data_IF_573204124639
#
_entry.id   IF_573204124639
#
_cell.length_a   1.000
_cell.length_b   1.000
_cell.length_c   1.000
_cell.angle_alpha   90.00
_cell.angle_beta   90.00
_cell.angle_gamma   90.00
#
_symmetry.space_group_name_H-M   'P 1'
#
loop_
_entity.id
_entity.type
_entity.pdbx_description
1 polymer ?
#
# COMPACT_ATOMS: atom_id res chain seq x y z
N UNK A 1 -6.14 -5.25 -62.59
CA UNK A 1 -7.23 -5.70 -61.93
C UNK A 1 -7.31 -6.40 -60.99
N UNK A 2 -7.14 -7.93 -61.35
CA UNK A 2 -6.72 -8.77 -60.54
C UNK A 2 -6.35 -8.53 -58.82
N UNK A 3 -5.42 -7.84 -59.10
CA UNK A 3 -4.40 -7.92 -58.19
C UNK A 3 -4.53 -6.51 -56.89
N UNK A 4 -5.41 -5.54 -57.07
CA UNK A 4 -6.13 -4.33 -56.54
C UNK A 4 -7.39 -5.11 -55.94
N UNK A 5 -8.26 -6.14 -56.22
CA UNK A 5 -9.22 -6.76 -55.30
C UNK A 5 -8.71 -7.32 -54.56
N UNK A 6 -7.29 -8.29 -54.30
CA UNK A 6 -7.02 -8.80 -53.41
C UNK A 6 -6.28 -8.23 -52.09
N UNK A 7 -5.56 -7.25 -52.60
CA UNK A 7 -5.40 -6.52 -51.47
C UNK A 7 -6.11 -5.61 -50.87
N UNK A 8 -7.42 -5.32 -51.49
CA UNK A 8 -8.83 -4.87 -50.77
C UNK A 8 -9.30 -5.84 -50.00
N UNK A 9 -9.32 -6.84 -50.30
CA UNK A 9 -10.40 -7.49 -49.25
C UNK A 9 -9.16 -8.62 -48.27
N UNK A 10 -7.83 -8.43 -48.74
CA UNK A 10 -7.18 -8.39 -47.31
C UNK A 10 -6.69 -7.20 -45.92
N UNK A 11 -6.94 -6.19 -46.41
CA UNK A 11 -7.06 -5.21 -45.58
C UNK A 11 -8.60 -4.85 -44.82
N UNK A 12 -9.52 -5.69 -46.01
CA UNK A 12 -11.34 -5.18 -45.13
C UNK A 12 -10.85 -6.41 -44.14
N UNK A 13 -10.54 -7.57 -44.39
CA UNK A 13 -10.25 -9.10 -43.62
C UNK A 13 -9.33 -8.23 -42.22
N UNK A 14 -8.60 -7.36 -42.71
CA UNK A 14 -7.51 -7.17 -41.17
C UNK A 14 -8.10 -5.92 -40.65
N UNK A 15 -9.01 -5.39 -41.04
CA UNK A 15 -10.18 -4.10 -40.48
C UNK A 15 -11.23 -4.31 -39.88
N UNK A 16 -11.82 -6.22 -39.94
CA UNK A 16 -12.55 -6.65 -39.49
C UNK A 16 -12.16 -7.52 -38.26
N UNK A 17 -10.35 -7.99 -38.24
CA UNK A 17 -9.70 -8.66 -37.36
C UNK A 17 -9.51 -7.59 -36.11
N UNK A 18 -8.91 -6.50 -36.35
CA UNK A 18 -8.86 -5.25 -35.18
C UNK A 18 -9.93 -4.89 -34.48
N UNK A 19 -11.15 -4.92 -35.10
CA UNK A 19 -12.04 -4.07 -34.25
C UNK A 19 -13.02 -5.56 -33.56
N UNK A 20 -12.35 -6.83 -33.58
CA UNK A 20 -12.71 -7.68 -33.00
C UNK A 20 -12.11 -7.73 -31.54
N UNK A 21 -11.22 -7.01 -31.55
CA UNK A 21 -10.42 -6.94 -29.96
C UNK A 21 -11.08 -5.60 -29.08
N UNK A 22 -12.29 -6.09 -28.59
CA UNK A 22 -13.28 -5.09 -27.81
C UNK A 22 -12.50 -5.92 -26.25
N UNK A 23 -11.50 -5.91 -25.81
CA UNK A 23 -11.83 -6.84 -24.29
C UNK A 23 -12.30 -5.38 -23.53
N UNK A 24 -13.56 -6.53 -23.31
CA UNK A 24 -14.58 -5.62 -21.84
C UNK A 24 -12.99 -5.88 -20.68
N UNK A 25 -12.55 -5.07 -20.71
CA UNK A 25 -11.42 -5.20 -19.48
C UNK A 25 -12.49 -4.72 -18.10
N UNK A 26 -12.66 -5.83 -17.40
CA UNK A 26 -12.86 -5.54 -16.19
C UNK A 26 -11.54 -5.64 -14.80
N UNK A 27 -11.80 -4.48 -14.60
CA UNK A 27 -9.86 -4.18 -14.33
C UNK A 27 -10.36 -5.07 -12.69
N UNK A 28 -9.66 -5.66 -12.35
CA UNK A 28 -9.40 -6.55 -11.29
C UNK A 28 -9.86 -5.91 -9.51
N UNK A 29 -9.65 -4.61 -10.11
CA UNK A 29 -10.15 -3.05 -8.76
C UNK A 29 -11.63 -2.66 -9.06
N UNK A 30 -12.22 -3.33 -10.02
CA UNK A 30 -13.80 -3.04 -9.71
C UNK A 30 -14.16 -5.03 -9.83
N UNK A 31 -13.87 -5.65 -9.81
CA UNK A 31 -14.47 -7.38 -9.24
C UNK A 31 -13.97 -6.96 -7.86
N UNK A 32 -12.66 -6.77 -7.05
CA UNK A 32 -12.59 -6.11 -5.83
C UNK A 32 -13.26 -5.75 -4.89
N UNK A 33 -14.11 -4.63 -5.95
CA UNK A 33 -15.46 -3.74 -5.70
C UNK A 33 -16.56 -4.54 -5.62
N UNK A 34 -16.99 -4.67 -6.44
CA UNK A 34 -17.81 -6.01 -6.84
C UNK A 34 -17.92 -7.08 -5.87
N UNK A 35 -16.72 -7.41 -5.22
CA UNK A 35 -17.01 -8.77 -4.30
C UNK A 35 -16.61 -8.11 -2.73
N UNK A 36 -16.63 -6.72 -2.74
CA UNK A 36 -16.70 -6.50 -1.57
C UNK A 36 -18.44 -5.66 -1.16
N UNK A 37 -18.84 -5.48 -2.27
CA UNK A 37 -20.60 -4.76 -2.17
C UNK A 37 -21.25 -5.84 -2.22
N UNK A 38 -21.20 -7.23 -3.20
CA UNK A 38 -21.66 -8.51 -2.26
C UNK A 38 -21.31 -9.13 -1.15
N UNK A 39 -20.08 -8.80 -0.55
CA UNK A 39 -19.87 -9.08 0.51
C UNK A 39 -20.56 -8.01 1.95
N UNK A 40 -20.60 -7.21 0.87
CA UNK A 40 -21.33 -5.84 2.30
C UNK A 40 -22.65 -6.14 2.87
N UNK A 41 -23.48 -6.52 1.98
CA UNK A 41 -25.03 -7.22 2.27
C UNK A 41 -25.87 -8.14 2.20
N UNK A 42 -25.23 -9.40 2.65
CA UNK A 42 -26.45 -9.85 3.32
C UNK A 42 -26.81 -8.99 4.38
N UNK A 43 -28.11 -8.16 4.78
CA UNK A 43 -28.73 -7.59 5.59
C UNK A 43 -28.71 -8.65 6.49
N UNK A 44 -27.85 -9.01 7.24
CA UNK A 44 -28.45 -10.34 8.46
C UNK A 44 -29.10 -8.59 9.15
N UNK A 45 -30.54 -8.78 9.83
CA UNK A 45 -30.99 -8.16 11.01
C UNK A 45 -30.44 -7.96 12.23
N UNK A 46 -29.43 -8.67 12.39
CA UNK A 46 -28.40 -8.85 13.64
C UNK A 46 -27.74 -7.31 13.59
N UNK A 47 -28.09 -5.86 14.41
CA UNK A 47 -27.03 -5.13 14.04
C UNK A 47 -26.85 -5.41 15.64
N UNK A 48 -24.96 -4.67 15.61
CA UNK A 48 -24.47 -5.30 16.80
C UNK A 48 -23.44 -3.76 17.19
N UNK A 49 -23.90 -3.51 18.31
CA UNK A 49 -23.16 -2.45 18.75
C UNK A 49 -21.42 -2.92 19.35
N UNK A 50 -20.28 -2.02 19.12
CA UNK A 50 -18.94 -2.54 19.48
C UNK A 50 -18.06 -2.00 20.48
N UNK A 51 -17.62 -3.21 21.33
CA UNK A 51 -17.30 -2.17 22.02
C UNK A 51 -15.74 -1.99 21.92
N UNK A 52 -14.93 -1.31 22.62
CA UNK A 52 -13.46 -0.88 22.52
C UNK A 52 -12.21 -2.24 22.07
N UNK A 53 -11.42 -2.08 21.30
CA UNK A 53 -10.33 -2.90 21.38
C UNK A 53 -9.48 -3.17 22.29
N UNK A 54 -9.54 -4.68 23.09
CA UNK A 54 -8.42 -5.08 24.20
C UNK A 54 -6.95 -4.33 23.46
N UNK A 55 -6.22 -4.31 24.67
CA UNK A 55 -4.77 -4.18 24.22
C UNK A 55 -4.16 -5.26 22.94
N UNK A 56 -3.42 -4.83 22.65
CA UNK A 56 -2.77 -6.11 21.60
C UNK A 56 -1.92 -7.29 22.36
N UNK A 57 -2.47 -8.51 22.64
CA UNK A 57 -1.73 -9.96 23.42
C UNK A 57 -0.05 -9.78 22.14
N UNK A 58 0.43 -10.26 23.34
CA UNK A 58 1.95 -9.66 22.36
C UNK A 58 2.40 -11.04 21.72
N UNK A 59 2.07 -12.47 22.76
CA UNK A 59 2.33 -14.11 21.82
C UNK A 59 1.42 -14.59 20.98
N UNK A 60 0.50 -13.90 20.54
CA UNK A 60 -0.63 -14.42 19.38
C UNK A 60 -0.80 -12.97 18.69
N UNK A 61 -0.22 -11.90 18.66
CA UNK A 61 0.14 -10.67 17.78
C UNK A 61 -1.97 -10.04 17.46
N UNK A 62 -2.63 -10.52 18.62
CA UNK A 62 -4.23 -10.18 18.21
C UNK A 62 -4.33 -9.66 19.34
N UNK A 63 -5.83 -8.55 18.69
CA UNK A 63 -6.69 -7.70 19.75
C UNK A 63 -7.88 -8.24 19.15
N UNK A 64 -8.17 -8.15 20.32
CA UNK A 64 -10.35 -8.91 20.60
C UNK A 64 -11.17 -7.94 20.69
N UNK A 65 -12.55 -7.76 20.83
CA UNK A 65 -13.34 -6.75 20.75
C UNK A 65 -14.64 -7.83 20.78
N UNK A 66 -15.53 -7.19 21.71
CA UNK A 66 -16.63 -7.96 21.76
C UNK A 66 -17.64 -7.20 21.16
N UNK A 67 -18.71 -7.93 20.43
CA UNK A 67 -19.96 -6.78 19.87
C UNK A 67 -21.32 -7.85 20.65
N UNK A 68 -22.14 -7.08 20.80
CA UNK A 68 -23.32 -7.13 21.69
C UNK A 68 -24.30 -6.79 21.05
N UNK A 69 -25.56 -7.17 20.30
CA UNK A 69 -26.70 -7.29 19.95
C UNK A 69 -27.32 -6.49 20.66
N UNK A 70 -27.69 -5.82 19.48
CA UNK A 70 -28.25 -3.99 19.78
C UNK A 70 -30.11 -4.17 18.96
N UNK A 71 -30.34 -4.80 18.12
CA UNK A 71 -31.30 -5.26 17.34
C UNK A 71 -30.99 -6.79 16.03
N UNK A 72 -32.05 -7.36 16.12
CA UNK A 72 -32.41 -8.61 15.65
C UNK A 72 -33.61 -9.77 16.37
N UNK A 73 -32.96 -10.55 15.71
CA UNK A 73 -34.58 -11.75 15.84
C UNK A 73 -33.63 -12.73 17.18
N UNK A 74 -34.33 -14.15 17.64
CA UNK A 74 -33.51 -14.33 18.61
C UNK A 74 -32.95 -15.45 17.88
N UNK A 75 -32.46 -15.42 16.41
CA UNK A 75 -31.62 -16.68 15.54
C UNK A 75 -29.87 -15.64 15.38
N UNK A 76 -30.02 -14.19 15.29
CA UNK A 76 -29.04 -13.36 16.16
C UNK A 76 -28.32 -14.06 17.53
N UNK A 77 -27.14 -14.03 17.64
CA UNK A 77 -26.17 -14.56 18.43
C UNK A 77 -25.84 -13.30 19.35
N UNK A 78 -26.40 -13.72 20.63
CA UNK A 78 -26.08 -12.49 21.95
C UNK A 78 -24.95 -11.35 21.62
N UNK A 79 -23.71 -12.11 21.66
CA UNK A 79 -22.42 -11.99 21.99
C UNK A 79 -21.66 -12.55 21.00
N UNK A 80 -20.79 -11.69 20.63
CA UNK A 80 -19.86 -12.46 19.81
C UNK A 80 -18.47 -11.65 19.65
N UNK A 81 -17.27 -12.18 19.66
CA UNK A 81 -15.97 -11.76 20.15
C UNK A 81 -15.24 -12.02 18.49
N UNK A 82 -14.68 -10.76 18.09
CA UNK A 82 -14.10 -10.80 17.32
C UNK A 82 -12.41 -10.51 17.31
N UNK A 83 -11.54 -10.89 16.43
CA UNK A 83 -10.16 -10.75 16.29
C UNK A 83 -9.64 -10.12 15.15
N UNK A 84 -8.46 -9.31 15.82
CA UNK A 84 -7.91 -8.71 14.59
C UNK A 84 -6.59 -8.72 15.12
N UNK A 85 -5.56 -9.09 13.98
CA UNK A 85 -4.27 -9.09 14.42
C UNK A 85 -3.89 -7.62 14.37
N UNK A 86 -3.06 -7.25 15.50
CA UNK A 86 -2.60 -6.38 15.80
C UNK A 86 -1.27 -5.40 14.55
N UNK A 87 -1.34 -4.43 14.23
CA UNK A 87 -0.42 -3.49 13.59
C UNK A 87 1.00 -3.43 13.63
N UNK A 88 1.70 -4.55 12.98
CA UNK A 88 3.46 -4.99 13.09
C UNK A 88 3.87 -3.60 12.82
N UNK A 89 3.49 -2.76 11.97
CA UNK A 89 4.61 -1.34 11.50
C UNK A 89 4.47 -0.07 13.22
N UNK A 90 5.59 -0.36 13.41
CA UNK A 90 6.29 0.72 14.55
C UNK A 90 6.41 2.20 13.68
N UNK A 91 5.18 2.87 13.53
CA UNK A 91 5.12 4.19 12.41
C UNK A 91 5.82 5.04 13.42
N UNK A 92 6.99 5.65 12.91
CA UNK A 92 7.25 6.80 13.21
C UNK A 92 7.35 8.51 12.99
N UNK A 93 7.25 9.18 13.59
CA UNK A 93 7.38 10.87 12.93
C UNK A 93 8.52 11.46 12.76
N UNK A 94 8.98 11.27 11.22
CA UNK A 94 10.43 12.22 11.27
C UNK A 94 11.31 13.74 11.94
N UNK A 95 11.96 13.43 12.61
CA UNK A 95 12.52 14.21 12.87
C UNK A 95 13.29 15.03 11.83
N UNK A 96 14.43 16.38 12.22
CA UNK A 96 15.10 16.54 11.34
C UNK A 96 16.45 16.06 11.44
N UNK A 97 16.85 16.13 10.04
CA UNK A 97 18.38 15.46 10.14
C UNK A 97 19.43 16.88 10.84
N UNK A 98 20.72 16.08 11.82
CA UNK A 98 21.66 16.61 11.80
C UNK A 98 22.35 17.34 10.87
N UNK A 99 23.63 18.31 10.99
CA UNK A 99 24.18 19.10 10.17
C UNK A 99 25.39 17.94 10.32
N UNK A 100 26.24 17.64 9.26
CA UNK A 100 27.07 16.66 9.17
C UNK A 100 28.57 16.89 9.66
N UNK A 101 28.63 15.73 10.56
CA UNK A 101 29.87 15.34 11.99
C UNK A 101 31.26 15.48 10.96
N UNK A 102 32.10 15.57 11.80
CA UNK A 102 33.61 15.41 11.18
C UNK A 102 33.71 13.81 10.60
N UNK A 103 32.75 12.69 11.12
CA UNK A 103 32.81 11.20 10.02
C UNK A 103 32.11 11.53 8.87
N UNK A 104 31.26 12.25 8.37
CA UNK A 104 30.61 12.70 7.62
C UNK A 104 29.41 11.91 7.36
N UNK A 105 29.05 11.89 8.49
CA UNK A 105 27.69 11.17 9.22
C UNK A 105 26.67 12.20 9.26
N UNK A 106 25.24 12.34 9.11
CA UNK A 106 24.05 12.65 9.75
C UNK A 106 22.88 11.64 10.64
N UNK A 107 23.02 12.33 11.78
CA UNK A 107 21.60 11.62 12.49
C UNK A 107 20.21 12.17 12.34
N UNK A 108 19.40 11.15 12.41
CA UNK A 108 17.83 11.51 12.60
C UNK A 108 17.30 11.29 14.17
N UNK A 109 16.75 12.03 14.59
CA UNK A 109 15.77 11.49 15.26
C UNK A 109 14.66 11.04 15.30
N UNK A 110 14.07 9.77 15.16
CA UNK A 110 12.56 9.20 14.98
C UNK A 110 11.53 9.38 16.35
N UNK A 111 10.60 9.82 16.72
CA UNK A 111 9.54 9.67 17.62
C UNK A 111 8.36 8.70 16.95
N UNK A 112 7.65 7.72 17.94
CA UNK A 112 7.04 7.05 17.70
C UNK A 112 5.97 7.42 17.92
N UNK A 113 5.02 7.37 16.37
CA UNK A 113 3.76 8.28 16.25
C UNK A 113 2.62 8.10 17.07
N UNK A 114 2.45 6.89 17.32
CA UNK A 114 0.91 6.43 18.38
C UNK A 114 1.70 5.52 19.80
N UNK A 115 1.65 6.28 20.74
CA UNK A 115 2.57 6.05 22.16
C UNK A 115 1.45 4.46 22.70
N UNK A 116 0.66 4.29 22.18
CA UNK A 116 -0.67 3.22 22.40
C UNK A 116 0.08 1.68 21.85
N UNK A 117 0.97 1.77 20.61
CA UNK A 117 1.94 0.60 20.20
C UNK A 117 3.75 0.07 21.11
N UNK A 118 3.10 1.07 22.12
CA UNK A 118 4.39 0.56 22.99
C UNK A 118 4.27 -0.86 23.44
N UNK A 119 2.92 -1.38 23.58
CA UNK A 119 3.10 -3.00 23.63
C UNK A 119 3.73 -3.67 22.31
N UNK A 120 4.19 -3.46 20.98
CA UNK A 120 4.70 -3.87 20.45
C UNK A 120 6.08 -3.80 19.97
N UNK A 121 7.03 -4.09 20.84
CA UNK A 121 8.48 -3.95 20.99
C UNK A 121 8.83 -2.45 20.10
N UNK A 122 8.16 -1.69 20.21
CA UNK A 122 8.44 -0.64 19.16
C UNK A 122 9.63 0.60 20.29
N UNK A 123 10.74 1.14 19.98
CA UNK A 123 11.56 2.04 21.03
C UNK A 123 10.59 3.18 20.34
N UNK A 124 10.65 4.09 21.62
CA UNK A 124 9.86 5.51 21.85
C UNK A 124 10.22 6.27 21.11
N UNK A 125 11.92 6.46 21.06
CA UNK A 125 12.76 7.00 19.61
C UNK A 125 13.44 6.32 19.57
N UNK A 126 14.03 6.45 18.08
CA UNK A 126 15.06 5.39 17.22
C UNK A 126 15.47 6.56 16.75
N UNK A 127 17.48 6.65 16.68
CA UNK A 127 18.12 7.19 15.84
C UNK A 127 18.65 6.50 14.27
N UNK A 128 18.35 7.50 13.42
CA UNK A 128 19.08 7.02 11.92
C UNK A 128 20.04 7.81 11.77
N UNK A 129 21.16 6.97 10.88
CA UNK A 129 22.39 7.61 10.50
C UNK A 129 22.33 7.41 9.19
N UNK A 130 23.10 8.50 9.02
CA UNK A 130 23.36 8.32 7.31
C UNK A 130 24.34 9.01 6.48
N UNK A 131 25.25 8.52 5.70
CA UNK A 131 26.63 9.59 5.18
C UNK A 131 25.85 10.54 4.71
N UNK A 132 26.88 11.66 4.83
CA UNK A 132 26.70 13.23 4.07
C UNK A 132 26.61 12.79 2.60
N UNK A 133 25.98 13.42 1.96
CA UNK A 133 26.57 13.48 0.32
C UNK A 133 28.07 14.54 0.62
N UNK A 134 28.42 13.70 -0.25
CA UNK A 134 29.71 14.32 -0.96
C UNK A 134 29.05 14.75 -1.87
N UNK A 135 29.80 16.19 -1.80
CA UNK A 135 29.81 16.91 -2.70
C UNK A 135 30.89 16.84 -3.94
N UNK A 136 30.14 15.62 -4.73
CA UNK A 136 31.29 15.11 -5.86
C UNK A 136 32.22 16.13 -6.49
N UNK A 137 33.34 16.18 -6.53
CA UNK A 137 34.15 17.38 -7.99
C UNK A 137 33.19 16.87 -9.19
N UNK A 138 32.37 17.78 -9.32
CA UNK A 138 31.94 17.68 -10.85
C UNK A 138 33.43 17.16 -11.83
N UNK A 139 33.54 15.65 -12.51
CA UNK A 139 34.24 15.70 -13.49
C UNK A 139 34.32 16.87 -14.60
N UNK A 140 35.46 17.55 -14.05
CA UNK A 140 35.57 18.52 -15.76
C UNK A 140 36.17 17.88 -16.76
N UNK A 141 35.73 16.83 -17.29
CA UNK A 141 36.33 16.31 -18.65
C UNK A 141 36.63 17.31 -19.38
N UNK A 142 38.17 17.11 -19.76
CA UNK A 142 39.14 18.30 -20.20
C UNK A 142 39.17 17.93 -21.58
N UNK A 143 38.30 18.33 -22.52
CA UNK A 143 38.08 17.79 -23.83
C UNK A 143 38.97 18.68 -24.85
N UNK A 144 40.72 18.15 -24.27
CA UNK A 144 41.87 18.57 -25.51
C UNK A 144 40.78 18.37 -26.90
N UNK A 145 40.60 19.02 -27.44
CA UNK A 145 40.72 19.28 -29.14
C UNK A 145 41.87 18.95 -29.34
N UNK A 146 41.78 17.78 -30.17
CA UNK A 146 43.04 17.42 -30.89
C UNK A 146 42.80 18.18 -32.48
N UNK A 147 43.22 19.37 -33.13
CA UNK A 147 43.30 20.11 -34.12
C UNK A 147 44.36 18.60 -35.21
N UNK A 148 43.47 18.21 -36.49
CA UNK A 148 43.59 17.17 -36.68
C UNK A 148 44.26 18.11 -38.55
N UNK A 149 45.77 18.51 -38.68
CA UNK A 149 46.11 18.83 -39.73
C UNK A 149 45.93 17.69 -40.50
#
# INVERSE_FOLDING_TARGET
MKCLSIIMVSLLLVAIALVSSNETGLNEQSLNRLARAANGGKETNCHYEKSQWSPCDEKTNVKVRTLTLKKGDDTCVKVKTIEKKCKKACRYVKGTWSQCNSHNEMIRTDTLKDPSTENSNCEKTRQITKKCKSKGRGNKGNKQTRNRQ
#
